data_IF_204601539181
#
_entry.id   IF_204601539181
#
_cell.length_a   1.000
_cell.length_b   1.000
_cell.length_c   1.000
_cell.angle_alpha   90.00
_cell.angle_beta   90.00
_cell.angle_gamma   90.00
#
_symmetry.space_group_name_H-M   'P 1'
#
loop_
_entity.id
_entity.type
_entity.pdbx_description
1 polymer ?
#
# COMPACT_ATOMS: atom_id res chain seq x y z
N UNK A 1 5.77 8.65 -14.60
CA UNK A 1 6.62 7.83 -13.56
C UNK A 1 8.38 7.32 -13.52
N UNK A 2 8.66 7.56 -14.74
CA UNK A 2 10.07 7.44 -14.79
C UNK A 2 10.67 8.60 -15.00
N UNK A 3 10.42 9.80 -15.18
CA UNK A 3 10.65 11.28 -15.12
C UNK A 3 10.89 11.58 -13.59
N UNK A 4 10.13 10.78 -12.57
CA UNK A 4 10.06 11.22 -11.13
C UNK A 4 11.16 10.08 -10.31
N UNK A 5 11.59 9.11 -11.08
CA UNK A 5 12.38 7.90 -10.60
C UNK A 5 11.94 7.25 -9.83
N UNK A 6 10.41 7.12 -9.60
CA UNK A 6 9.27 6.35 -8.93
C UNK A 6 9.39 4.72 -9.34
N UNK A 7 9.46 4.63 -10.63
CA UNK A 7 9.67 3.29 -10.47
C UNK A 7 11.14 3.20 -11.47
N UNK A 8 12.48 1.98 -11.13
CA UNK A 8 13.51 1.87 -12.02
C UNK A 8 13.08 0.48 -12.32
N UNK A 9 13.94 0.28 -13.57
CA UNK A 9 14.00 -1.59 -13.65
C UNK A 9 15.18 -1.88 -12.83
N UNK A 10 15.01 -3.67 -13.10
CA UNK A 10 15.72 -4.17 -12.13
C UNK A 10 17.35 -4.03 -12.75
N UNK A 11 17.58 -2.89 -13.82
CA UNK A 11 18.81 -2.68 -14.11
C UNK A 11 18.57 -1.83 -15.46
N UNK A 12 19.42 -0.51 -15.35
CA UNK A 12 19.44 0.36 -16.16
C UNK A 12 19.36 0.31 -17.93
N UNK A 13 19.01 -1.05 -18.01
CA UNK A 13 18.41 -1.18 -19.48
C UNK A 13 17.37 -2.49 -19.64
N UNK A 14 17.11 -2.90 -18.39
CA UNK A 14 16.37 -3.79 -18.15
C UNK A 14 14.95 -3.30 -17.62
N UNK A 15 13.40 -3.24 -17.46
CA UNK A 15 12.99 -3.13 -16.91
C UNK A 15 12.33 -4.56 -16.18
N UNK A 16 12.33 -5.67 -16.85
CA UNK A 16 11.59 -6.69 -16.23
C UNK A 16 9.97 -6.80 -15.85
N UNK A 17 9.43 -6.48 -16.67
CA UNK A 17 7.80 -6.25 -16.31
C UNK A 17 6.67 -7.57 -15.89
N UNK A 18 7.68 -8.92 -16.00
CA UNK A 18 6.99 -9.74 -15.30
C UNK A 18 7.34 -10.43 -14.01
N UNK A 19 8.49 -9.76 -13.59
CA UNK A 19 9.45 -10.33 -12.35
C UNK A 19 8.26 -9.82 -11.07
N UNK A 20 7.82 -11.09 -10.36
CA UNK A 20 7.82 -10.77 -8.84
C UNK A 20 8.66 -9.86 -8.32
N UNK A 21 7.94 -9.15 -7.31
CA UNK A 21 8.64 -7.67 -7.20
C UNK A 21 8.92 -8.39 -5.24
N UNK A 22 9.61 -8.17 -4.76
CA UNK A 22 9.86 -8.01 -3.19
C UNK A 22 9.45 -7.17 -2.37
N UNK A 23 9.13 -7.45 -1.31
CA UNK A 23 8.95 -6.75 -0.55
C UNK A 23 9.50 -5.00 -0.34
N UNK A 24 10.70 -5.38 -0.01
CA UNK A 24 11.78 -4.43 -0.09
C UNK A 24 11.63 -3.23 -1.70
N UNK A 25 11.74 -3.73 -2.67
CA UNK A 25 11.26 -3.16 -4.23
C UNK A 25 9.88 -2.29 -4.27
N UNK A 26 9.12 -3.14 -3.69
CA UNK A 26 7.71 -2.50 -3.27
C UNK A 26 7.58 -1.38 -2.01
N UNK A 27 8.89 -1.24 -1.34
CA UNK A 27 8.74 -0.36 -0.10
C UNK A 27 9.58 0.90 -0.83
N UNK A 28 10.85 0.52 -1.50
CA UNK A 28 11.18 1.57 -2.36
C UNK A 28 10.91 2.68 -3.05
N UNK A 29 9.38 1.67 -4.10
CA UNK A 29 8.49 2.60 -4.70
C UNK A 29 7.92 3.44 -4.01
N UNK A 30 7.11 3.05 -2.79
CA UNK A 30 6.68 3.88 -2.07
C UNK A 30 7.47 5.36 -1.53
N UNK A 31 8.55 4.87 -0.65
CA UNK A 31 9.54 6.11 -0.36
C UNK A 31 9.40 6.82 -1.32
N UNK A 32 9.90 6.80 -2.58
CA UNK A 32 9.74 8.04 -3.88
C UNK A 32 8.43 8.91 -3.37
N UNK A 33 7.64 8.63 -3.38
CA UNK A 33 5.92 9.39 -2.83
C UNK A 33 5.87 10.04 -1.87
N UNK A 34 6.94 10.29 -0.87
CA UNK A 34 7.31 10.47 0.04
C UNK A 34 7.79 12.22 -0.06
N UNK A 35 7.08 13.24 0.24
CA UNK A 35 7.41 14.77 -0.23
C UNK A 35 8.14 15.33 0.99
N UNK A 36 8.91 14.30 2.20
CA UNK A 36 9.91 15.13 3.14
C UNK A 36 8.42 15.43 4.39
N UNK A 37 7.71 14.91 4.74
CA UNK A 37 7.20 14.61 5.92
C UNK A 37 8.10 13.73 7.10
N UNK A 38 8.20 14.82 7.79
CA UNK A 38 9.02 13.85 8.82
C UNK A 38 8.29 12.88 9.92
N UNK A 39 9.35 11.47 9.09
CA UNK A 39 8.86 10.03 10.41
C UNK A 39 9.13 10.39 11.40
N UNK A 40 9.24 9.38 12.29
CA UNK A 40 9.80 9.05 13.31
C UNK A 40 10.70 7.16 12.99
N UNK A 41 12.04 7.49 13.37
CA UNK A 41 12.61 6.13 13.25
C UNK A 41 12.31 4.65 13.69
N UNK A 42 11.66 3.86 12.72
CA UNK A 42 10.86 3.02 13.30
C UNK A 42 12.17 1.92 12.04
N UNK A 43 12.40 0.35 12.77
CA UNK A 43 13.53 -0.27 12.31
C UNK A 43 13.05 -1.90 12.55
N UNK A 44 13.98 -2.58 11.89
CA UNK A 44 13.13 -4.26 11.67
C UNK A 44 14.67 -4.98 11.63
N UNK A 45 14.65 -6.10 12.22
CA UNK A 45 15.69 -6.88 12.78
C UNK A 45 16.41 -7.36 11.34
N UNK A 46 15.83 -7.46 10.46
CA UNK A 46 16.32 -8.43 9.34
C UNK A 46 16.93 -7.35 7.84
N UNK A 47 16.97 -5.90 8.47
CA UNK A 47 16.89 -5.17 7.31
C UNK A 47 18.48 -3.94 7.16
N UNK A 48 19.32 -4.71 8.29
CA UNK A 48 20.74 -4.30 8.71
C UNK A 48 21.55 -4.49 7.25
N UNK A 49 22.33 -3.39 6.76
CA UNK A 49 22.82 -3.77 5.85
C UNK A 49 22.74 -3.88 4.55
N UNK A 50 20.85 -4.17 4.36
CA UNK A 50 20.55 -4.29 3.11
C UNK A 50 20.10 -3.14 2.01
N UNK A 51 19.90 -3.25 1.04
CA UNK A 51 20.04 -1.94 0.43
C UNK A 51 18.91 -1.17 0.22
N UNK A 52 17.88 -1.84 0.67
CA UNK A 52 16.61 -1.28 1.03
C UNK A 52 16.42 -0.44 2.65
N UNK A 53 17.47 -0.90 3.23
CA UNK A 53 17.53 -0.33 4.63
C UNK A 53 16.77 1.31 5.03
N UNK A 54 17.33 2.04 4.07
CA UNK A 54 17.11 3.27 4.66
C UNK A 54 15.55 3.82 3.71
N UNK A 55 14.90 3.24 2.45
CA UNK A 55 13.88 2.88 1.95
C UNK A 55 12.83 2.48 3.13
N UNK A 56 13.04 1.43 3.65
CA UNK A 56 12.40 0.34 4.67
C UNK A 56 12.00 1.11 5.67
N UNK A 57 12.98 2.17 6.56
CA UNK A 57 13.30 3.03 7.52
C UNK A 57 12.33 4.01 7.40
N UNK A 58 12.52 5.00 6.31
CA UNK A 58 11.71 5.97 5.86
C UNK A 58 10.47 5.48 5.80
N UNK A 59 10.16 4.61 4.97
CA UNK A 59 8.45 3.79 4.58
C UNK A 59 7.58 3.18 6.16
N UNK A 60 8.57 2.80 7.13
CA UNK A 60 8.11 2.49 8.20
C UNK A 60 7.82 3.87 9.64
N UNK A 61 8.68 4.53 9.48
CA UNK A 61 8.57 6.18 10.05
C UNK A 61 7.31 7.00 9.75
N UNK A 62 6.87 6.42 8.11
CA UNK A 62 6.01 7.32 7.75
C UNK A 62 4.05 6.59 8.34
N UNK A 63 4.82 5.58 8.93
CA UNK A 63 3.55 4.61 9.01
C UNK A 63 3.22 3.92 7.86
N UNK A 64 3.48 3.70 6.52
CA UNK A 64 2.95 3.63 5.32
C UNK A 64 3.80 1.85 5.38
N UNK A 65 4.42 1.54 5.82
CA UNK A 65 4.49 -0.26 6.32
C UNK A 65 4.16 -1.03 7.04
N UNK A 66 4.45 -2.08 7.90
CA UNK A 66 4.33 -2.74 8.99
C UNK A 66 5.36 -3.80 8.60
N UNK A 67 6.04 -4.40 9.73
CA UNK A 67 6.14 -5.51 9.85
C UNK A 67 5.70 -6.72 10.27
N UNK A 68 6.18 -7.83 10.37
CA UNK A 68 5.81 -8.80 10.96
C UNK A 68 5.50 -8.70 12.78
N UNK A 69 4.95 -9.70 13.55
CA UNK A 69 4.91 -9.63 14.46
C UNK A 69 6.31 -10.29 15.30
N UNK A 70 7.40 -11.29 14.71
CA UNK A 70 8.68 -11.46 14.48
C UNK A 70 10.16 -10.27 15.26
N UNK A 71 8.86 -9.08 14.63
CA UNK A 71 9.95 -7.76 14.74
C UNK A 71 10.64 -8.13 12.79
N UNK A 72 10.37 -8.45 12.16
CA UNK A 72 10.62 -8.63 10.97
C UNK A 72 10.55 -7.84 9.88
N UNK A 73 10.70 -7.57 8.91
CA UNK A 73 10.28 -6.78 7.27
C UNK A 73 9.85 -8.17 6.33
N UNK A 74 11.20 -8.92 6.15
CA UNK A 74 11.30 -10.10 5.04
C UNK A 74 11.46 -9.30 3.92
N UNK A 75 13.13 -8.30 3.55
CA UNK A 75 12.85 -7.53 2.46
C UNK A 75 12.86 -8.33 1.27
N UNK A 76 13.09 -9.42 1.27
CA UNK A 76 13.64 -10.19 0.24
C UNK A 76 12.69 -11.26 -0.34
N UNK A 77 11.65 -11.26 0.36
CA UNK A 77 9.96 -12.17 -0.33
C UNK A 77 9.35 -11.53 -1.12
N UNK A 78 8.79 -12.14 -1.63
CA UNK A 78 7.71 -11.62 -2.86
C UNK A 78 6.60 -11.10 -1.71
N UNK A 79 6.26 -9.70 -2.48
CA UNK A 79 4.76 -8.89 -2.12
C UNK A 79 3.67 -9.86 -2.23
N UNK A 80 2.59 -9.62 -1.56
CA UNK A 80 1.24 -10.36 -1.58
C UNK A 80 0.66 -8.94 -2.09
N UNK A 81 -0.68 -9.49 -2.73
CA UNK A 81 -1.47 -8.19 -3.55
C UNK A 81 -2.10 -7.69 -2.40
N UNK A 82 -2.62 -8.20 -1.25
CA UNK A 82 -3.03 -7.77 0.10
C UNK A 82 -2.42 -6.95 0.86
N UNK A 83 -0.58 -7.35 0.76
CA UNK A 83 0.43 -6.31 1.34
C UNK A 83 0.51 -4.74 0.53
N UNK A 84 0.40 -5.22 -1.12
CA UNK A 84 0.69 -3.90 -2.07
C UNK A 84 -0.88 -3.23 -1.65
N UNK A 85 -1.97 -3.57 -1.65
CA UNK A 85 -2.85 -2.83 -1.23
C UNK A 85 -3.06 -1.67 0.08
N UNK A 86 -2.44 -2.79 1.01
CA UNK A 86 -2.22 -2.03 2.35
C UNK A 86 -1.19 -1.13 2.00
N UNK A 87 -0.10 -1.08 1.45
CA UNK A 87 1.19 0.32 1.10
C UNK A 87 0.33 0.87 0.57
N UNK A 88 0.24 1.10 -0.98
CA UNK A 88 -0.93 1.85 -1.80
C UNK A 88 -1.45 2.55 -0.48
N UNK A 89 -2.83 2.45 -0.30
CA UNK A 89 -3.54 3.05 0.97
C UNK A 89 -2.91 4.28 1.49
N UNK A 90 -2.10 3.26 2.50
CA UNK A 90 -1.22 4.19 2.87
C UNK A 90 -0.48 5.02 2.86
N UNK A 91 0.06 5.20 1.42
CA UNK A 91 0.79 6.15 0.45
C UNK A 91 -0.47 7.57 0.46
N UNK A 92 -1.55 6.67 0.02
CA UNK A 92 -2.38 7.81 -0.86
C UNK A 92 -3.37 8.18 0.85
N UNK A 93 -3.12 7.87 2.20
CA UNK A 93 -3.33 8.53 3.09
C UNK A 93 -5.06 8.10 2.87
N UNK A 94 -5.48 6.53 2.78
CA UNK A 94 -6.85 6.41 2.45
C UNK A 94 -6.76 4.79 3.53
N UNK A 95 -7.27 5.21 4.92
CA UNK A 95 -6.95 4.29 5.84
C UNK A 95 -8.74 4.19 6.47
N UNK A 96 -9.19 2.91 6.17
CA UNK A 96 -10.10 2.93 7.14
C UNK A 96 -9.57 1.72 8.24
N UNK A 97 -10.56 2.64 9.18
CA UNK A 97 -10.36 2.22 11.17
C UNK A 97 -10.99 1.19 11.10
N UNK A 98 -12.23 0.65 11.19
CA UNK A 98 -13.08 -0.11 11.17
C UNK A 98 -14.07 -0.93 10.16
N UNK A 99 -14.64 -1.65 10.62
CA UNK A 99 -15.57 -2.69 9.19
C UNK A 99 -16.75 -1.36 9.79
N UNK A 100 -16.99 -1.31 10.66
CA UNK A 100 -17.92 0.11 10.75
C UNK A 100 -18.32 1.02 9.93
N UNK A 101 -16.83 1.83 9.33
CA UNK A 101 -16.67 2.54 8.58
C UNK A 101 -16.87 2.23 6.97
N UNK A 102 -17.66 0.85 6.59
CA UNK A 102 -18.18 0.66 5.68
C UNK A 102 -19.46 1.15 5.42
N UNK A 103 -19.84 0.92 4.19
CA UNK A 103 -21.63 0.87 3.84
C UNK A 103 -22.05 -0.14 3.31
N UNK A 104 -23.38 -0.78 3.29
CA UNK A 104 -23.80 -1.92 2.75
C UNK A 104 -23.44 -1.45 1.19
N UNK A 105 -23.98 -2.48 0.33
CA UNK A 105 -23.94 -3.08 -0.82
C UNK A 105 -22.80 -2.24 -1.84
N UNK A 106 -21.61 -2.57 -1.58
CA UNK A 106 -20.20 -2.39 -1.44
C UNK A 106 -19.88 -4.17 -2.17
N UNK A 107 -18.79 -3.96 -3.31
CA UNK A 107 -18.41 -5.04 -4.27
C UNK A 107 -17.56 -6.14 -2.97
N UNK A 108 -17.87 -7.28 -3.25
CA UNK A 108 -17.54 -8.21 -2.24
C UNK A 108 -16.58 -9.43 -2.33
N UNK A 109 -15.37 -10.03 -2.03
CA UNK A 109 -14.87 -11.31 -2.50
C UNK A 109 -14.90 -12.25 -1.75
N UNK A 110 -15.38 -13.32 -2.52
CA UNK A 110 -15.61 -14.59 -1.53
C UNK A 110 -14.10 -15.24 -0.81
N UNK A 111 -13.20 -14.83 -0.74
CA UNK A 111 -11.83 -15.00 -0.61
C UNK A 111 -11.31 -14.07 0.54
N UNK A 112 -11.87 -13.17 1.20
CA UNK A 112 -11.69 -11.98 1.26
C UNK A 112 -12.91 -11.87 2.86
N UNK A 113 -12.12 -12.77 3.76
CA UNK A 113 -13.41 -12.42 5.18
C UNK A 113 -13.55 -11.26 6.16
N UNK A 114 -13.97 -10.75 6.41
CA UNK A 114 -13.96 -9.71 6.83
C UNK A 114 -13.06 -9.08 8.40
N UNK A 115 -13.13 -10.33 8.82
CA UNK A 115 -11.80 -10.68 9.83
C UNK A 115 -10.16 -10.78 9.62
N UNK A 116 -10.27 -11.31 8.23
CA UNK A 116 -8.95 -11.01 7.66
C UNK A 116 -7.73 -9.62 7.74
N UNK A 117 -6.51 -9.71 8.09
CA UNK A 117 -6.59 -8.68 8.69
C UNK A 117 -5.86 -7.41 7.44
N UNK A 118 -6.21 -8.34 6.22
CA UNK A 118 -6.12 -7.38 4.74
C UNK A 118 -7.55 -6.70 4.35
N UNK A 119 -8.91 -7.18 5.15
CA UNK A 119 -10.02 -7.36 4.26
C UNK A 119 -10.62 -5.65 4.49
N UNK A 120 -10.33 -4.94 4.74
CA UNK A 120 -10.10 -3.39 4.70
C UNK A 120 -9.58 -2.70 3.70
N UNK A 121 -8.50 -3.03 3.54
CA UNK A 121 -7.97 -2.72 2.39
C UNK A 121 -7.94 -3.11 0.91
N UNK A 122 -8.68 -4.37 1.11
CA UNK A 122 -9.03 -4.81 0.06
C UNK A 122 -10.45 -3.93 -0.62
N UNK A 123 -11.53 -4.04 0.48
CA UNK A 123 -12.80 -2.81 0.67
C UNK A 123 -12.24 -1.20 -0.33
N UNK A 124 -11.48 -0.94 0.18
CA UNK A 124 -10.54 0.54 -0.05
C UNK A 124 -10.22 0.35 -1.52
N UNK A 125 -9.15 -0.33 -1.99
CA UNK A 125 -8.85 -0.33 -3.30
C UNK A 125 -10.37 -0.95 -4.02
N UNK A 126 -11.10 -1.58 -3.53
CA UNK A 126 -12.30 -2.39 -4.97
C UNK A 126 -12.95 -1.04 -5.06
N UNK A 127 -13.80 -0.41 -3.98
CA UNK A 127 -14.75 0.25 -3.93
C UNK A 127 -14.52 1.93 -4.07
N UNK A 128 -14.93 2.24 -5.32
CA UNK A 128 -15.42 3.79 -5.63
C UNK A 128 -16.08 4.18 -4.72
N UNK A 129 -16.03 5.29 -3.88
CA UNK A 129 -16.64 5.65 -2.70
C UNK A 129 -16.00 7.38 -2.42
N UNK A 130 -17.49 8.10 -1.91
CA UNK A 130 -16.99 9.77 -1.11
C UNK A 130 -16.72 9.16 0.15
N UNK A 131 -15.68 9.97 0.94
CA UNK A 131 -15.21 10.04 2.28
C UNK A 131 -15.30 11.19 2.88
N UNK A 132 -15.32 11.15 4.10
CA UNK A 132 -14.67 11.90 5.13
C UNK A 132 -13.69 11.58 5.74
N UNK A 133 -12.63 12.83 6.02
CA UNK A 133 -11.33 12.67 7.02
C UNK A 133 -11.82 12.63 8.42
N UNK A 134 -11.10 11.24 9.42
CA UNK A 134 -11.12 11.36 10.95
C UNK A 134 -10.10 12.13 11.18
N UNK A 135 -10.11 11.80 12.60
CA UNK A 135 -8.85 11.98 13.49
C UNK A 135 -7.39 11.37 13.32
N UNK A 136 -6.61 11.82 12.54
CA UNK A 136 -5.14 11.23 11.72
C UNK A 136 -5.15 10.99 10.71
N UNK A 137 -4.90 9.57 9.97
CA UNK A 137 -4.58 9.67 8.64
C UNK A 137 -5.88 8.81 8.28
N UNK A 138 -7.12 8.71 9.14
CA UNK A 138 -8.47 7.84 9.09
C UNK A 138 -9.33 8.50 8.09
N UNK A 139 -10.33 7.43 7.24
CA UNK A 139 -11.65 8.01 6.67
C UNK A 139 -12.57 6.73 7.26
N UNK A 140 -13.69 7.63 7.16
CA UNK A 140 -15.08 7.13 7.12
C UNK A 140 -15.75 7.17 5.61
N UNK A 141 -16.65 6.16 5.36
CA UNK A 141 -17.44 6.46 3.64
C UNK A 141 -18.42 6.68 4.11
N UNK A 142 -18.79 7.88 3.39
CA UNK A 142 -20.14 8.38 3.20
C UNK A 142 -21.50 8.19 2.39
N UNK A 143 -20.58 7.43 1.37
CA UNK A 143 -21.64 6.73 0.46
C UNK A 143 -20.57 6.65 -1.14
N UNK A 144 -21.26 5.31 -2.17
CA UNK A 144 -20.96 4.93 -3.10
C UNK A 144 -20.95 5.62 -4.09
N UNK A 145 -19.95 5.40 -4.99
CA UNK A 145 -19.37 6.11 -6.15
C UNK A 145 -19.84 5.55 -7.31
N UNK A 146 -20.61 6.58 -8.42
CA UNK A 146 -20.83 5.63 -9.72
C UNK A 146 -19.54 5.12 -10.05
N UNK A 147 -19.71 3.21 -10.70
CA UNK A 147 -18.75 3.05 -11.04
C UNK A 147 -18.30 3.50 -12.69
N UNK A 148 -17.38 4.25 -12.35
CA UNK A 148 -16.47 4.81 -13.73
C UNK A 148 -17.04 3.77 -14.59
N UNK A 149 -17.44 4.50 -16.01
CA UNK A 149 -17.19 3.51 -17.43
C UNK A 149 -15.64 2.97 -17.95
N UNK A 150 -15.31 1.81 -17.92
CA UNK A 150 -13.89 1.95 -17.88
C UNK A 150 -14.35 1.21 -19.31
N UNK A 151 -14.89 0.95 -20.23
CA UNK A 151 -15.02 0.30 -21.51
C UNK A 151 -14.83 1.51 -22.66
N UNK A 152 -14.74 2.52 -21.79
CA UNK A 152 -14.04 3.83 -23.04
C UNK A 152 -12.36 3.63 -22.80
N UNK A 153 -11.84 2.73 -22.12
CA UNK A 153 -10.89 2.58 -21.88
C UNK A 153 -10.03 1.36 -22.32
N UNK A 154 -10.59 0.47 -23.06
CA UNK A 154 -10.18 -0.77 -23.75
C UNK A 154 -10.37 -0.78 -24.92
N UNK A 155 -9.02 -0.31 -25.62
CA UNK A 155 -8.91 -0.26 -27.22
C UNK A 155 -7.56 -1.18 -27.37
#
# INVERSE_FOLDING_TARGET
>A
MTGLGIVQGHSGTTFDPEAPITRAQFAAICARFDTGAGGTTQTFSDISGHWAEEYIRQVAGLGWIKGFEDGTFRPDTYITRAQAMNMINRVLNRILEENSDLPAGMNTWPDCNPGDWFSLAVQEATNSHAFKHKTGNYETWTGMNKKPDWTRYEH
#
